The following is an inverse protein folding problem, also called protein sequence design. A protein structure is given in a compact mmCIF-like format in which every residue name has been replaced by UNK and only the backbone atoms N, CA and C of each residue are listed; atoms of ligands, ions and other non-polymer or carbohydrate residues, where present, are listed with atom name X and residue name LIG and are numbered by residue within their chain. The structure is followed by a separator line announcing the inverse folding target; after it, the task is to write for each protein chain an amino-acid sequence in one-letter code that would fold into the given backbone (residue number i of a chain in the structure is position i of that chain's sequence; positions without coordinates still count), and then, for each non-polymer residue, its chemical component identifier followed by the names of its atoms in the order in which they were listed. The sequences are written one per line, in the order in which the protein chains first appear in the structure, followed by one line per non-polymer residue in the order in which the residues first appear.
data_IF_531933159065
#
_entry.id   IF_531933159065
#
_cell.length_a   1.000
_cell.length_b   1.000
_cell.length_c   1.000
_cell.angle_alpha   90.00
_cell.angle_beta   90.00
_cell.angle_gamma   90.00
#
_symmetry.space_group_name_H-M   'P 1'
#
loop_
_entity.id
_entity.type
_entity.pdbx_description
1 polymer ?
#
# COMPACT_ATOMS: atom_id res chain seq x y z
N UNK A 1 7.02 4.79 27.59
CA UNK A 1 7.47 3.12 26.90
C UNK A 1 5.68 2.25 26.91
N UNK A 2 4.84 2.93 27.53
CA UNK A 2 3.70 1.96 26.77
C UNK A 2 3.01 2.42 26.08
N UNK A 3 2.67 3.76 25.76
CA UNK A 3 2.56 4.12 24.47
C UNK A 3 2.98 3.80 23.43
N UNK A 4 4.01 3.80 22.80
CA UNK A 4 4.71 3.41 21.60
C UNK A 4 4.74 2.16 21.53
N UNK A 5 4.79 1.01 22.34
CA UNK A 5 3.61 -0.34 22.39
C UNK A 5 2.64 -0.52 22.48
N UNK A 6 1.72 0.51 22.86
CA UNK A 6 0.10 0.65 22.33
C UNK A 6 0.07 0.74 20.65
N UNK A 7 0.98 1.74 20.24
CA UNK A 7 1.01 2.39 18.94
C UNK A 7 1.48 1.42 17.98
N UNK A 8 2.10 0.49 18.53
CA UNK A 8 2.86 -0.68 17.31
C UNK A 8 2.29 -1.65 17.70
N UNK A 9 1.18 -2.46 18.73
CA UNK A 9 0.25 -3.58 18.71
C UNK A 9 -0.88 -2.54 17.80
N UNK A 10 -1.29 -1.47 17.84
CA UNK A 10 -2.71 -0.63 17.05
C UNK A 10 -2.36 -0.97 15.22
N UNK A 11 -1.04 -0.77 15.03
CA UNK A 11 -0.59 -0.73 13.82
C UNK A 11 -0.52 -2.05 13.21
N UNK A 12 0.39 -2.90 14.11
CA UNK A 12 0.49 -4.44 13.89
C UNK A 12 -1.26 -5.55 13.11
N UNK A 13 -1.77 -4.72 14.89
CA UNK A 13 -3.88 -5.11 14.88
C UNK A 13 -4.43 -5.13 13.11
N UNK A 14 -4.25 -3.53 13.04
CA UNK A 14 -4.54 -2.85 11.39
C UNK A 14 -4.07 -4.37 10.02
N UNK A 15 -2.73 -4.16 10.20
CA UNK A 15 -1.79 -4.97 9.22
C UNK A 15 -2.44 -6.20 9.47
N UNK A 16 -2.50 -7.00 10.40
CA UNK A 16 -3.15 -8.64 10.30
C UNK A 16 -5.08 -8.61 10.08
N UNK A 17 -5.18 -7.58 10.20
CA UNK A 17 -6.92 -7.18 9.90
C UNK A 17 -7.28 -7.10 8.85
N UNK A 18 -6.41 -5.76 7.93
CA UNK A 18 -6.58 -5.63 6.66
C UNK A 18 -6.07 -6.88 5.91
N UNK A 19 -5.08 -7.85 6.09
CA UNK A 19 -4.68 -8.67 5.40
C UNK A 19 -5.48 -10.13 5.55
N UNK A 20 -6.45 -10.52 6.68
CA UNK A 20 -7.51 -11.12 6.78
C UNK A 20 -8.59 -11.17 5.69
N UNK A 21 -8.76 -9.31 6.24
CA UNK A 21 -9.90 -9.37 5.67
C UNK A 21 -10.80 -8.35 3.96
N UNK A 22 -9.22 -8.10 4.04
CA UNK A 22 -9.22 -7.67 2.94
C UNK A 22 -8.65 -8.08 1.18
N UNK A 23 -9.07 -8.22 0.05
CA UNK A 23 -8.07 -8.75 -0.53
C UNK A 23 -6.99 -8.49 -1.66
N UNK A 24 -8.01 -6.80 -2.03
CA UNK A 24 -6.57 -5.73 -2.10
C UNK A 24 -5.32 -5.91 -1.09
N UNK A 25 -5.55 -5.44 -0.22
CA UNK A 25 -4.30 -5.51 0.77
C UNK A 25 -3.40 -6.62 1.43
N UNK A 26 -4.21 -7.84 0.90
CA UNK A 26 -3.48 -9.16 0.70
C UNK A 26 -2.61 -9.37 -0.27
N UNK A 27 -3.60 -8.93 -1.34
CA UNK A 27 -2.42 -8.80 -2.60
C UNK A 27 -0.85 -8.16 -2.55
N UNK A 28 -1.33 -6.45 -1.83
CA UNK A 28 -0.17 -5.75 -1.26
C UNK A 28 0.69 -6.36 -0.57
N UNK A 29 0.41 -7.06 -0.03
CA UNK A 29 0.96 -7.84 1.39
C UNK A 29 2.13 -8.77 0.19
N UNK A 30 1.13 -9.49 -0.74
CA UNK A 30 1.87 -10.24 -1.67
C UNK A 30 3.28 -9.90 -2.23
N UNK A 31 2.49 -8.67 -2.57
CA UNK A 31 3.69 -7.81 -3.78
C UNK A 31 4.95 -6.85 -2.92
N UNK A 32 4.32 -6.80 -2.02
CA UNK A 32 5.31 -6.54 -0.67
C UNK A 32 6.56 -7.40 -0.27
N UNK A 33 5.61 -8.87 -0.32
CA UNK A 33 6.66 -10.59 0.42
C UNK A 33 7.59 -10.82 -0.64
N UNK A 34 7.32 -10.70 -2.07
CA UNK A 34 7.84 -11.12 -3.16
C UNK A 34 8.27 -9.84 -3.73
N UNK A 35 8.37 -8.87 -3.55
CA UNK A 35 9.17 -7.24 -4.03
C UNK A 35 10.05 -7.01 -3.24
N UNK A 36 10.43 -7.34 -1.67
CA UNK A 36 11.44 -6.72 -1.00
C UNK A 36 12.38 -7.69 -1.60
N UNK A 37 12.65 -9.04 -1.73
CA UNK A 37 14.17 -9.87 -2.26
C UNK A 37 14.21 -9.24 -3.67
N UNK A 38 13.27 -9.35 -4.19
CA UNK A 38 13.65 -8.71 -5.72
C UNK A 38 14.46 -7.25 -5.83
N UNK A 39 13.55 -6.70 -4.85
CA UNK A 39 14.49 -5.03 -4.77
C UNK A 39 16.07 -5.20 -4.55
N UNK A 40 16.04 -6.38 -3.87
CA UNK A 40 17.52 -5.93 -2.69
C UNK A 40 18.58 -6.64 -3.92
N UNK A 41 17.88 -7.70 -4.86
CA UNK A 41 18.72 -7.62 -6.06
C UNK A 41 18.90 -7.29 -7.15
N UNK A 42 17.94 -6.63 -7.59
CA UNK A 42 17.75 -5.98 -8.56
C UNK A 42 18.57 -4.01 -8.25
N UNK A 43 18.33 -3.78 -7.16
CA UNK A 43 19.04 -2.35 -6.83
C UNK A 43 20.44 -2.78 -7.25
N UNK A 44 21.25 -2.19 -7.78
CA UNK A 44 22.27 -1.41 -8.39
C UNK A 44 23.04 -0.82 -6.80
N UNK A 45 22.38 0.24 -6.49
CA UNK A 45 22.80 1.02 -5.20
C UNK A 45 22.27 1.06 -3.86
N UNK A 46 22.84 2.04 -2.75
CA UNK A 46 21.89 1.88 -1.86
C UNK A 46 20.47 2.72 -1.98
N UNK A 47 20.41 3.42 -2.42
CA UNK A 47 19.60 4.78 -2.95
C UNK A 47 18.25 4.01 -3.71
N UNK A 48 18.69 3.17 -4.66
CA UNK A 48 17.98 2.31 -5.90
C UNK A 48 17.35 1.40 -4.72
N UNK A 49 17.94 0.61 -3.74
CA UNK A 49 17.03 -0.24 -3.06
C UNK A 49 16.11 0.13 -2.30
N UNK A 50 16.61 1.47 -1.47
CA UNK A 50 15.79 2.34 -0.55
C UNK A 50 14.78 2.90 -1.38
N UNK A 51 14.35 3.60 -2.60
CA UNK A 51 13.56 3.42 -3.38
C UNK A 51 12.95 2.36 -3.79
N UNK A 52 12.93 1.49 -4.25
CA UNK A 52 12.51 0.38 -4.31
C UNK A 52 11.55 -0.44 -3.01
N UNK A 53 12.15 -0.32 -1.82
CA UNK A 53 11.78 -0.72 -0.39
C UNK A 53 10.63 0.35 -0.12
N UNK A 54 11.17 1.63 -0.35
CA UNK A 54 9.84 2.95 0.05
C UNK A 54 8.58 2.72 -0.96
N UNK A 55 8.69 2.90 -2.42
CA UNK A 55 7.67 2.45 -3.04
C UNK A 55 6.92 1.51 -3.06
N UNK A 56 7.14 0.17 -2.83
CA UNK A 56 6.11 -1.07 -2.01
C UNK A 56 5.62 -0.48 -0.90
N UNK A 57 6.49 0.22 0.22
CA UNK A 57 5.52 0.48 1.72
C UNK A 57 4.34 1.38 1.23
N UNK A 58 4.93 2.27 0.32
CA UNK A 58 3.75 3.74 0.23
C UNK A 58 2.76 3.58 -1.06
N UNK A 59 2.93 2.22 -1.30
CA UNK A 59 1.54 1.37 -2.50
C UNK A 59 0.53 0.67 -1.31
N UNK A 60 1.41 -0.14 -0.45
CA UNK A 60 0.47 -0.46 1.15
C UNK A 60 -0.17 0.26 1.73
N UNK A 61 0.37 1.21 1.84
CA UNK A 61 -0.05 2.25 2.85
C UNK A 61 -1.50 3.07 1.71
N UNK A 62 -1.37 3.41 1.21
CA UNK A 62 -2.29 3.87 0.05
C UNK A 62 -3.45 3.06 0.23
N UNK A 63 -3.39 1.56 0.29
CA UNK A 63 -4.07 0.75 -0.25
C UNK A 63 -5.07 0.37 1.42
N UNK A 64 -4.63 0.70 2.54
CA UNK A 64 -4.54 0.88 3.92
C UNK A 64 -5.33 1.97 4.07
N UNK A 65 -5.33 3.15 3.53
CA UNK A 65 -6.15 4.25 3.91
C UNK A 65 -6.84 4.00 2.93
N UNK A 66 -7.53 3.66 1.41
CA UNK A 66 -8.22 3.59 0.92
C UNK A 66 -9.37 3.02 1.36
N UNK A 67 -8.74 1.27 1.73
CA UNK A 67 -9.64 0.13 2.52
C UNK A 67 -10.25 0.55 4.01
N UNK A 68 -9.43 1.64 4.67
CA UNK A 68 -10.33 2.27 5.82
C UNK A 68 -11.17 3.21 5.38
N UNK A 69 -10.90 4.53 4.35
CA UNK A 69 -12.25 5.41 4.12
C UNK A 69 -13.44 4.48 3.62
N UNK A 70 -13.42 3.37 2.24
CA UNK A 70 -14.38 2.90 2.23
C UNK A 70 -15.16 2.09 3.16
N UNK A 71 -14.16 1.22 4.16
CA UNK A 71 -15.23 0.83 5.79
C UNK A 71 -16.27 1.73 6.24
N UNK A 72 -15.33 2.73 6.48
CA UNK A 72 -16.05 4.20 7.12
C UNK A 72 -17.08 4.55 6.61
N UNK A 73 -17.46 4.44 5.27
CA UNK A 73 -18.22 5.19 4.25
C UNK A 73 -19.59 3.77 4.34
N UNK A 74 -18.86 2.69 4.47
CA UNK A 74 -19.88 1.52 4.51
C UNK A 74 -20.66 1.16 5.68
N UNK A 75 -19.74 1.78 7.25
CA UNK A 75 -20.25 2.10 8.22
C UNK A 75 -21.38 2.98 8.44
N UNK A 76 -20.70 4.95 7.90
CA UNK A 76 -21.62 5.83 7.62
C UNK A 76 -23.39 5.69 6.98
N UNK A 77 -23.01 5.21 6.11
CA UNK A 77 -24.24 4.87 4.97
C UNK A 77 -24.47 3.63 4.29
N UNK A 78 -24.67 2.44 5.13
CA UNK A 78 -25.00 1.24 4.50
C UNK A 78 -25.86 0.66 2.86
N UNK A 79 -26.58 2.04 2.65
CA UNK A 79 -27.41 1.87 1.33
C UNK A 79 -26.27 2.57 0.54
N UNK A 80 -26.70 2.38 -0.88
CA UNK A 80 -25.63 3.31 -1.72
C UNK A 80 -26.50 4.88 -2.11
N UNK A 81 -25.57 5.19 -1.88
CA UNK A 81 -25.51 7.12 -2.02
C UNK A 81 -24.91 7.42 -2.88
N UNK A 82 -24.82 8.22 -4.19
CA UNK A 82 -24.35 8.62 -5.39
C UNK A 82 -22.66 9.46 -4.73
N UNK A 83 -22.93 10.55 -3.79
CA UNK A 83 -21.67 11.34 -3.61
C UNK A 83 -20.73 10.45 -2.57
N UNK A 84 -21.34 8.97 -1.90
CA UNK A 84 -20.66 7.72 -1.25
C UNK A 84 -19.59 7.85 -2.28
N UNK A 85 -20.51 7.12 -3.43
CA UNK A 85 -19.81 6.45 -4.85
C UNK A 85 -18.57 7.63 -5.14
N UNK A 86 -18.32 8.81 -5.34
CA UNK A 86 -17.67 9.41 -5.79
C UNK A 86 -16.58 9.33 -4.62
N UNK A 87 -17.18 9.41 -3.22
CA UNK A 87 -15.77 9.58 -2.25
C UNK A 87 -14.79 8.29 -2.19
N UNK A 88 -15.60 6.80 -2.92
CA UNK A 88 -15.03 5.63 -3.08
C UNK A 88 -13.75 5.76 -3.95
N UNK A 89 -14.40 6.48 -5.31
CA UNK A 89 -13.74 6.85 -6.64
C UNK A 89 -12.39 7.16 -6.52
N UNK A 90 -12.93 8.24 -5.73
CA UNK A 90 -11.51 9.25 -4.94
C UNK A 90 -10.65 8.56 -4.83
N UNK A 91 -10.92 7.75 -3.66
CA UNK A 91 -9.85 7.08 -2.80
C UNK A 91 -9.32 5.64 -3.14
N UNK A 92 -10.09 4.97 -4.59
CA UNK A 92 -9.55 3.98 -5.36
C UNK A 92 -8.21 4.60 -6.20
N UNK A 93 -8.62 5.56 -6.68
CA UNK A 93 -7.85 6.81 -8.18
C UNK A 93 -6.65 7.01 -7.00
N UNK A 94 -6.09 7.37 -5.54
CA UNK A 94 -5.39 7.47 -4.81
C UNK A 94 -4.52 6.73 -4.92
N UNK A 95 -5.10 5.39 -4.22
CA UNK A 95 -4.39 4.25 -4.28
C UNK A 95 -3.42 3.74 -5.83
N UNK A 96 -4.35 3.70 -7.30
CA UNK A 96 -4.04 3.78 -8.13
C UNK A 96 -2.73 4.69 -8.64
N UNK A 97 -2.79 5.58 -8.29
CA UNK A 97 -1.71 6.96 -8.50
C UNK A 97 -0.17 6.29 -7.61
N UNK A 98 -0.44 5.67 -6.34
CA UNK A 98 0.57 5.25 -5.57
C UNK A 98 1.13 3.84 -6.35
N UNK A 99 0.30 2.79 -6.86
CA UNK A 99 0.71 1.82 -7.95
C UNK A 99 1.02 2.15 -8.81
N UNK A 100 0.92 3.14 -9.90
CA UNK A 100 1.44 3.89 -10.28
C UNK A 100 3.45 4.82 -10.82
N UNK A 101 3.29 5.35 -9.59
CA UNK A 101 4.44 5.73 -8.73
C UNK A 101 5.41 4.60 -8.57
N UNK A 102 5.05 3.53 -8.05
CA UNK A 102 5.72 2.39 -7.60
C UNK A 102 6.07 1.42 -9.24
N UNK A 103 5.44 1.59 -10.18
CA UNK A 103 5.77 1.35 -10.84
C UNK A 103 6.93 1.72 -12.14
N UNK A 104 6.94 2.98 -12.08
CA UNK A 104 8.04 4.06 -12.69
C UNK A 104 8.77 3.33 -11.72
N UNK A 105 9.23 3.84 -10.44
CA UNK A 105 10.52 3.27 -9.44
C UNK A 105 11.22 2.14 -10.07
N UNK A 106 10.05 0.75 -10.19
CA UNK A 106 10.91 -0.67 -10.73
C UNK A 106 10.93 -0.48 -12.14
N UNK A 107 10.30 0.06 -12.86
CA UNK A 107 10.63 0.22 -14.51
C UNK A 107 12.22 1.23 -14.63
N UNK A 108 12.23 2.27 -13.96
CA UNK A 108 13.42 3.33 -13.80
C UNK A 108 14.97 2.26 -12.94
N UNK A 109 14.54 0.99 -11.95
CA UNK A 109 15.40 0.33 -11.42
C UNK A 109 15.61 -0.34 -12.29
N UNK A 110 15.34 -1.13 -13.01
CA UNK A 110 14.96 -2.37 -14.13
C UNK A 110 16.03 -1.34 -15.29
N UNK A 111 15.58 -0.67 -15.83
CA UNK A 111 16.37 0.27 -16.92
C UNK A 111 17.93 0.14 -16.58
N UNK A 112 18.07 0.57 -15.15
CA UNK A 112 19.52 1.41 -14.90
C UNK A 112 20.17 -0.21 -14.46
N UNK A 113 19.89 -1.23 -14.35
CA UNK A 113 20.48 -2.43 -13.93
C UNK A 113 21.13 -3.05 -15.09
N UNK A 114 19.70 -2.99 -16.24
CA UNK A 114 20.60 -3.46 -17.82
C UNK A 114 21.10 -2.66 -18.57
N UNK A 115 21.44 -1.44 -18.67
CA UNK A 115 22.03 -0.19 -19.05
C UNK A 115 23.59 -0.14 -18.47
#
# INVERSE_FOLDING_TARGET
MNALLLAFLNSWRGLLHGARTERAVRQELMLLALGVPVALLLGTTLWVRVALLVSLMLMLAAEFLNTAVEKLCDHVHPAHHPMIGVVKDLASAGTFMAQLAALVVWVAALVDRLG
#
